data_IF_470035654769
#
_entry.id   IF_470035654769
#
_cell.length_a   1.000
_cell.length_b   1.000
_cell.length_c   1.000
_cell.angle_alpha   90.00
_cell.angle_beta   90.00
_cell.angle_gamma   90.00
#
_symmetry.space_group_name_H-M   'P 1'
#
loop_
_entity.id
_entity.type
_entity.pdbx_description
1 polymer ?
#
# COMPACT_ATOMS: atom_id res chain seq x y z
N UNK A 1 -9.31 10.68 -20.89
CA UNK A 1 -9.02 11.53 -19.77
C UNK A 1 -7.71 11.53 -19.40
N UNK A 2 -7.30 12.88 -18.82
CA UNK A 2 -5.95 13.16 -18.55
C UNK A 2 -5.58 12.05 -17.49
N UNK A 3 -4.06 11.44 -16.87
CA UNK A 3 -3.49 10.56 -16.29
C UNK A 3 -3.87 11.16 -15.06
N UNK A 4 -3.75 12.73 -14.39
CA UNK A 4 -4.21 13.15 -13.47
C UNK A 4 -5.46 12.76 -12.88
N UNK A 5 -6.92 12.60 -13.72
CA UNK A 5 -8.09 12.17 -13.35
C UNK A 5 -8.25 10.83 -13.34
N UNK A 6 -7.14 10.06 -13.51
CA UNK A 6 -7.41 8.42 -13.51
C UNK A 6 -7.09 7.54 -12.00
N UNK A 7 -8.54 7.33 -11.54
CA UNK A 7 -8.26 6.65 -10.56
C UNK A 7 -7.08 5.93 -10.11
N UNK A 8 -6.36 6.39 -8.92
CA UNK A 8 -5.31 5.42 -8.25
C UNK A 8 -5.34 4.04 -7.72
N UNK A 9 -5.05 3.03 -8.28
CA UNK A 9 -5.70 1.76 -7.58
C UNK A 9 -4.51 1.05 -7.20
N UNK A 10 -5.01 0.20 -5.92
CA UNK A 10 -4.46 -0.85 -5.06
C UNK A 10 -5.60 -1.81 -5.45
N UNK A 11 -4.39 -2.95 -5.37
CA UNK A 11 -4.53 -4.57 -5.06
C UNK A 11 -3.93 -4.83 -4.04
N UNK A 12 -4.87 -5.45 -2.93
CA UNK A 12 -4.71 -5.93 -1.90
C UNK A 12 -4.83 -7.10 -1.37
N UNK A 13 -4.06 -8.22 -0.55
CA UNK A 13 -4.17 -9.35 -0.28
C UNK A 13 -4.08 -9.54 1.38
N UNK A 14 -4.83 -10.47 1.66
CA UNK A 14 -4.80 -10.28 3.34
C UNK A 14 -3.96 -11.14 3.99
N UNK A 15 -3.68 -12.63 2.96
CA UNK A 15 -2.69 -13.62 3.21
C UNK A 15 -2.02 -14.34 1.44
N UNK A 16 -0.55 -13.86 1.32
CA UNK A 16 -0.13 -13.86 0.41
C UNK A 16 0.65 -15.04 0.31
N UNK A 17 0.27 -16.14 0.06
CA UNK A 17 0.85 -18.00 0.50
C UNK A 17 1.35 -18.17 -0.96
N UNK A 18 2.37 -18.58 -1.04
CA UNK A 18 2.97 -18.86 -1.97
C UNK A 18 3.33 -20.88 -1.90
N UNK A 19 2.19 -21.27 -2.83
CA UNK A 19 2.14 -22.64 -2.76
C UNK A 19 3.80 -23.00 -3.67
N UNK A 20 4.24 -24.13 -2.88
CA UNK A 20 5.07 -24.96 -3.74
C UNK A 20 4.45 -26.43 -3.85
N UNK A 21 4.49 -26.26 -5.39
CA UNK A 21 3.78 -27.53 -6.06
C UNK A 21 4.78 -28.62 -6.36
N UNK A 22 5.13 -29.92 -5.51
CA UNK A 22 5.94 -30.72 -5.38
C UNK A 22 4.33 -31.99 -6.06
N UNK A 23 4.80 -31.99 -7.70
CA UNK A 23 4.46 -33.43 -7.93
C UNK A 23 5.24 -34.33 -7.65
N UNK A 24 4.19 -35.54 -7.72
CA UNK A 24 2.44 -35.67 -7.61
C UNK A 24 2.08 -36.91 -5.89
N UNK A 25 0.89 -36.14 -5.70
CA UNK A 25 0.16 -36.72 -4.66
C UNK A 25 0.94 -35.59 -3.08
N UNK A 26 -0.13 -34.57 -2.96
CA UNK A 26 -0.91 -34.08 -1.59
C UNK A 26 -1.18 -32.90 -1.73
N UNK A 27 -2.57 -33.19 -1.04
CA UNK A 27 -2.83 -31.63 -0.93
C UNK A 27 -2.10 -30.23 -0.40
N UNK A 28 -1.79 -29.54 -0.87
CA UNK A 28 -0.97 -28.72 -1.02
C UNK A 28 -1.21 -28.14 0.67
N UNK A 29 -0.15 -28.13 1.63
CA UNK A 29 -0.12 -27.28 2.43
C UNK A 29 0.20 -25.95 2.65
N UNK A 30 -1.09 -24.95 2.96
CA UNK A 30 -0.65 -23.57 3.02
C UNK A 30 -0.24 -23.07 4.27
N UNK A 31 1.20 -22.74 4.15
CA UNK A 31 1.74 -22.40 5.02
C UNK A 31 2.21 -20.67 4.85
N UNK A 32 1.58 -19.86 5.97
CA UNK A 32 1.92 -18.02 5.17
C UNK A 32 3.22 -18.58 5.13
N UNK A 33 4.18 -18.10 3.88
CA UNK A 33 5.61 -18.29 3.62
C UNK A 33 5.60 -16.58 3.97
N UNK A 34 6.31 -16.30 4.73
CA UNK A 34 7.07 -14.44 4.38
C UNK A 34 8.01 -14.27 3.39
N UNK A 35 7.59 -13.81 2.26
CA UNK A 35 8.20 -13.76 1.27
C UNK A 35 9.30 -13.34 1.08
N UNK A 36 10.82 -14.47 1.03
CA UNK A 36 12.40 -13.72 0.70
C UNK A 36 11.97 -13.18 -0.67
N UNK A 37 13.22 -11.93 -0.56
CA UNK A 37 13.37 -10.92 -1.77
C UNK A 37 13.26 -11.10 -3.17
N UNK A 38 13.52 -12.66 -3.25
CA UNK A 38 13.49 -13.03 -4.85
C UNK A 38 12.42 -13.35 -5.66
N UNK A 39 11.60 -12.73 -6.03
CA UNK A 39 10.14 -12.83 -6.53
C UNK A 39 9.75 -11.63 -8.05
N UNK A 40 9.92 -11.55 -9.15
CA UNK A 40 9.88 -10.88 -9.62
C UNK A 40 8.56 -11.00 -10.58
N UNK A 41 7.96 -12.19 -10.56
CA UNK A 41 7.16 -12.76 -11.23
C UNK A 41 5.43 -13.38 -10.62
N UNK A 42 5.39 -12.81 -9.61
CA UNK A 42 4.02 -13.13 -8.98
C UNK A 42 2.56 -12.58 -9.69
N UNK A 43 2.29 -12.37 -10.62
CA UNK A 43 1.32 -12.24 -11.35
C UNK A 43 0.93 -13.21 -11.92
N UNK A 44 1.12 -14.34 -12.40
CA UNK A 44 0.84 -15.57 -13.68
C UNK A 44 0.31 -16.64 -12.46
N UNK A 45 0.08 -16.32 -11.40
CA UNK A 45 0.35 -17.58 -10.65
C UNK A 45 -1.28 -17.79 -10.07
N UNK A 46 -1.78 -16.31 -10.30
CA UNK A 46 -3.51 -16.69 -9.22
C UNK A 46 -4.51 -17.63 -10.07
N UNK A 47 -3.91 -18.73 -10.69
CA UNK A 47 -5.27 -19.62 -11.27
C UNK A 47 -6.01 -19.97 -10.42
N UNK A 48 -7.11 -19.56 -9.83
CA UNK A 48 -7.94 -20.98 -10.13
C UNK A 48 -8.72 -21.08 -8.92
N UNK A 49 -7.90 -21.44 -7.55
CA UNK A 49 -8.72 -22.57 -6.59
C UNK A 49 -8.29 -21.33 -5.10
N UNK A 50 -6.88 -20.09 -4.73
CA UNK A 50 -6.04 -19.79 -3.67
C UNK A 50 -7.27 -18.85 -2.91
N UNK A 51 -7.79 -18.21 -3.31
CA UNK A 51 -8.70 -16.81 -2.73
C UNK A 51 -10.49 -17.28 -2.61
N UNK A 52 -10.46 -16.46 -2.02
CA UNK A 52 -12.12 -16.28 -1.80
C UNK A 52 -12.43 -14.61 -1.95
N UNK A 53 -13.16 -14.23 -2.09
CA UNK A 53 -13.68 -12.93 -2.43
C UNK A 53 -13.27 -11.84 -1.44
N UNK A 54 -13.17 -12.88 -0.50
CA UNK A 54 -12.93 -11.81 1.28
C UNK A 54 -11.59 -11.96 1.11
N UNK A 55 -10.50 -12.55 0.90
CA UNK A 55 -9.31 -12.44 0.66
C UNK A 55 -8.60 -11.57 0.34
N UNK A 56 -9.23 -10.47 -1.02
CA UNK A 56 -8.51 -9.34 -1.44
C UNK A 56 -9.24 -8.52 -1.67
N UNK A 57 -8.79 -7.24 -1.66
CA UNK A 57 -9.48 -6.21 -1.98
C UNK A 57 -8.77 -5.13 -2.92
N UNK A 58 -9.40 -4.46 -4.07
CA UNK A 58 -9.39 -3.74 -5.09
C UNK A 58 -9.84 -2.60 -4.49
N UNK A 59 -9.29 -1.69 -4.57
CA UNK A 59 -9.81 -0.12 -4.11
C UNK A 59 -8.80 1.10 -4.71
N UNK A 60 -9.78 2.21 -5.18
CA UNK A 60 -9.09 3.72 -5.26
C UNK A 60 -8.91 4.81 -4.16
N UNK A 61 -8.10 4.78 -4.19
CA UNK A 61 -7.32 6.04 -2.62
C UNK A 61 -7.66 7.44 -3.29
N UNK A 62 -8.02 7.57 -4.43
CA UNK A 62 -8.42 8.85 -5.34
C UNK A 62 -8.18 8.89 -6.69
N UNK A 63 -8.12 10.08 -7.48
CA UNK A 63 -7.68 10.56 -8.37
C UNK A 63 -5.55 10.06 -8.35
N UNK A 64 -4.78 9.95 -9.45
CA UNK A 64 -3.51 10.14 -9.68
C UNK A 64 -2.79 11.15 -9.11
N UNK A 65 -3.38 12.59 -9.62
CA UNK A 65 -3.51 13.91 -8.95
C UNK A 65 -3.24 13.67 -7.53
N UNK A 66 -4.35 13.68 -6.17
CA UNK A 66 -4.49 13.35 -5.78
C UNK A 66 -3.57 12.30 -4.80
N UNK A 67 -3.21 11.20 -5.07
CA UNK A 67 -2.45 9.93 -4.60
C UNK A 67 -0.86 11.40 -4.84
N UNK A 68 -0.50 11.61 -5.44
CA UNK A 68 1.01 12.18 -6.16
C UNK A 68 1.09 13.52 -4.76
N UNK A 69 0.23 14.36 -4.51
CA UNK A 69 -0.30 15.19 -3.72
C UNK A 69 -0.25 14.85 -2.35
N UNK A 70 -0.61 13.82 -2.18
CA UNK A 70 -0.34 12.72 -0.50
C UNK A 70 1.21 12.50 -0.25
N UNK A 71 1.68 12.18 -1.37
CA UNK A 71 2.96 11.59 -1.36
C UNK A 71 4.21 12.52 -0.95
N UNK A 72 3.45 13.85 -1.90
CA UNK A 72 4.49 15.32 -1.44
C UNK A 72 4.41 15.97 -0.02
N UNK A 73 3.20 15.77 0.56
CA UNK A 73 3.22 16.07 2.04
C UNK A 73 3.26 15.00 2.82
N UNK A 74 3.10 13.48 2.51
CA UNK A 74 3.54 12.92 3.30
C UNK A 74 5.34 12.68 3.58
N UNK A 75 6.49 12.98 2.45
CA UNK A 75 7.75 13.37 2.13
C UNK A 75 8.08 14.37 2.93
N UNK A 76 7.20 15.60 3.43
CA UNK A 76 7.79 17.01 4.39
C UNK A 76 7.56 16.95 5.36
N UNK A 77 6.39 15.74 5.88
CA UNK A 77 6.11 15.51 7.02
C UNK A 77 7.13 14.37 7.82
N UNK A 78 7.73 13.41 6.45
CA UNK A 78 8.90 12.33 7.25
C UNK A 78 10.24 13.42 7.47
N UNK A 79 10.38 14.24 7.01
CA UNK A 79 11.62 15.48 6.72
C UNK A 79 11.57 15.45 8.72
N UNK A 80 10.49 15.86 8.96
CA UNK A 80 10.14 16.12 10.78
C UNK A 80 10.09 14.88 11.52
N UNK A 81 9.15 13.49 11.09
CA UNK A 81 8.88 12.89 11.87
C UNK A 81 10.33 11.76 11.45
N UNK A 82 10.84 11.89 11.17
CA UNK A 82 12.12 10.51 10.11
C UNK A 82 11.33 9.28 10.10
N UNK A 83 12.04 8.14 9.52
CA UNK A 83 11.90 6.75 9.37
C UNK A 83 10.42 6.15 8.90
N UNK A 84 9.71 7.32 7.81
CA UNK A 84 8.93 6.47 7.02
C UNK A 84 8.86 5.65 6.18
N UNK A 85 8.65 4.40 6.74
CA UNK A 85 8.92 2.93 6.05
C UNK A 85 8.13 2.53 4.52
N UNK A 86 7.33 3.87 4.52
CA UNK A 86 6.04 3.63 3.11
C UNK A 86 7.28 4.62 2.49
N UNK A 87 7.46 5.62 2.61
CA UNK A 87 8.91 6.51 2.22
C UNK A 87 9.19 6.01 0.98
N UNK A 88 10.05 5.39 1.73
CA UNK A 88 11.16 4.42 1.03
C UNK A 88 10.82 3.40 0.44
N UNK A 89 9.94 2.42 0.84
CA UNK A 89 9.22 1.33 -0.21
C UNK A 89 9.07 1.67 -1.46
N UNK A 90 7.85 2.92 -1.14
CA UNK A 90 7.69 3.35 -2.35
C UNK A 90 8.21 3.48 -3.55
N UNK A 91 9.70 4.23 -2.76
CA UNK A 91 10.55 4.82 -4.05
C UNK A 91 11.55 3.60 -4.96
N UNK A 92 10.99 2.26 -4.49
CA UNK A 92 12.24 0.97 -4.27
C UNK A 92 11.28 0.24 -5.22
N UNK A 93 9.97 0.14 -4.60
CA UNK A 93 9.20 -0.66 -5.79
C UNK A 93 7.65 -0.76 -5.62
N UNK A 94 7.01 -0.80 -6.47
CA UNK A 94 5.36 -0.51 -6.18
C UNK A 94 4.65 -2.02 -5.48
N UNK A 95 5.52 -3.21 -5.08
CA UNK A 95 4.88 -4.14 -4.44
C UNK A 95 5.48 -4.73 -3.16
N UNK A 96 4.94 -4.51 -2.21
CA UNK A 96 4.77 -4.57 -0.58
C UNK A 96 4.43 -6.21 -0.59
N UNK A 97 5.43 -7.03 0.49
CA UNK A 97 5.08 -8.52 1.25
C UNK A 97 5.26 -7.93 2.67
N UNK A 98 4.57 -8.40 3.59
CA UNK A 98 4.93 -9.00 4.31
C UNK A 98 5.55 -8.44 5.42
N UNK A 99 7.00 -8.58 5.89
CA UNK A 99 7.42 -7.75 7.00
C UNK A 99 7.02 -5.66 6.80
N UNK A 100 7.06 -5.17 5.49
CA UNK A 100 7.27 -3.86 5.38
C UNK A 100 5.73 -3.17 5.65
N UNK A 101 4.95 -4.26 4.96
CA UNK A 101 3.45 -4.00 5.40
C UNK A 101 3.50 -3.48 6.92
N UNK A 102 3.83 -4.59 7.64
CA UNK A 102 3.97 -4.55 8.97
C UNK A 102 4.56 -2.94 10.23
N UNK A 103 5.45 -3.11 9.06
CA UNK A 103 6.67 -1.57 9.91
C UNK A 103 5.33 -0.44 9.13
N UNK A 104 5.21 -0.35 7.97
CA UNK A 104 4.21 0.48 7.64
C UNK A 104 3.12 0.88 8.23
N UNK A 105 2.40 0.01 8.82
CA UNK A 105 1.78 -0.40 9.65
C UNK A 105 1.88 0.37 10.76
N UNK A 106 2.86 -0.33 11.81
CA UNK A 106 3.19 0.48 12.71
C UNK A 106 2.88 1.44 12.83
N UNK A 107 3.90 2.60 11.95
CA UNK A 107 4.56 3.46 11.78
C UNK A 107 3.30 4.62 11.82
N UNK A 108 2.29 4.07 10.74
CA UNK A 108 1.11 5.30 10.72
C UNK A 108 0.14 5.03 12.17
N UNK A 109 0.36 3.58 13.08
CA UNK A 109 -0.28 3.28 13.75
C UNK A 109 -0.31 4.88 14.91
N UNK A 110 1.43 4.68 15.43
CA UNK A 110 1.99 5.14 16.13
C UNK A 110 2.03 7.07 16.09
N UNK A 111 1.72 7.36 14.25
CA UNK A 111 2.20 8.63 13.82
C UNK A 111 0.41 8.99 13.94
N UNK A 112 -0.62 8.17 14.52
CA UNK A 112 -1.97 8.49 13.92
C UNK A 112 -2.34 9.85 14.30
N UNK A 113 -2.12 10.08 15.46
CA UNK A 113 -2.44 11.05 16.18
C UNK A 113 -1.80 12.74 16.08
N UNK A 114 -0.59 12.80 15.31
CA UNK A 114 -0.02 13.99 14.77
C UNK A 114 0.04 14.48 13.48
N UNK A 115 -0.94 13.04 12.57
CA UNK A 115 -1.17 13.72 11.40
C UNK A 115 -2.42 14.04 11.60
N UNK A 116 -3.65 13.56 12.54
CA UNK A 116 -4.79 14.26 12.85
C UNK A 116 -4.54 15.53 13.68
N UNK A 117 -3.17 16.43 14.00
CA UNK A 117 -3.75 17.55 14.81
C UNK A 117 -3.51 18.38 13.60
N UNK A 118 -4.32 19.08 13.38
CA UNK A 118 -4.20 20.72 12.29
C UNK A 118 -3.20 21.29 12.78
N UNK A 119 -3.13 21.85 13.35
CA UNK A 119 -2.86 23.05 14.18
C UNK A 119 -0.50 22.73 14.29
N UNK A 120 -0.41 20.99 13.96
CA UNK A 120 0.78 20.95 13.57
C UNK A 120 1.25 20.57 12.05
N UNK A 121 0.16 20.28 11.27
CA UNK A 121 0.28 19.91 10.37
C UNK A 121 -0.50 20.63 9.20
N UNK A 122 -1.05 22.20 9.58
CA UNK A 122 -1.39 23.07 8.88
C UNK A 122 -0.60 23.74 7.82
N UNK A 123 0.23 24.18 7.87
CA UNK A 123 1.13 24.57 7.27
C UNK A 123 1.75 23.75 5.76
N UNK A 124 1.43 22.79 5.94
CA UNK A 124 2.11 21.57 4.65
C UNK A 124 0.83 21.54 3.96
N UNK A 125 -0.66 22.01 3.80
CA UNK A 125 -1.71 22.48 3.12
C UNK A 125 -2.30 24.15 2.60
N UNK A 126 -2.27 24.16 1.20
CA UNK A 126 -2.84 25.15 1.04
C UNK A 126 -4.20 25.64 1.53
N UNK A 127 -4.81 24.74 1.51
CA UNK A 127 -6.37 24.83 2.25
C UNK A 127 -6.88 23.61 2.74
N UNK A 128 -8.09 23.73 3.80
CA UNK A 128 -8.87 22.74 4.29
C UNK A 128 -9.46 21.38 3.44
N UNK A 129 -9.08 21.52 2.27
CA UNK A 129 -9.50 20.48 1.15
C UNK A 129 -8.55 19.90 0.82
N UNK A 130 -7.62 20.66 0.78
CA UNK A 130 -5.92 19.69 0.49
C UNK A 130 -5.78 18.26 2.04
N UNK A 131 -5.91 19.16 3.20
CA UNK A 131 -5.60 18.42 4.13
C UNK A 131 -7.08 17.60 4.29
N UNK A 132 -8.10 18.06 4.40
CA UNK A 132 -8.98 16.47 4.39
C UNK A 132 -8.72 15.11 3.42
N UNK A 133 -8.35 15.93 2.41
CA UNK A 133 -8.44 14.38 0.91
C UNK A 133 -6.86 13.90 1.64
N UNK A 134 -6.04 14.25 2.06
CA UNK A 134 -4.72 13.87 2.83
C UNK A 134 -5.25 12.71 4.15
N UNK A 135 -5.82 13.52 4.75
CA UNK A 135 -6.27 12.54 5.82
C UNK A 135 -7.13 11.22 5.37
N UNK A 136 -8.08 11.67 4.24
CA UNK A 136 -8.71 10.30 4.15
C UNK A 136 -7.78 9.52 3.24
N UNK A 137 -6.94 10.09 2.58
CA UNK A 137 -5.88 8.85 1.86
C UNK A 137 -5.15 8.21 2.89
N UNK A 138 -4.61 9.08 3.96
CA UNK A 138 -3.91 8.49 5.24
C UNK A 138 -4.57 7.57 5.44
N UNK A 139 -6.14 7.43 5.82
CA UNK A 139 -6.66 6.19 6.87
C UNK A 139 -6.76 4.78 5.80
N UNK A 140 -7.21 5.53 4.52
CA UNK A 140 -7.41 4.54 3.46
C UNK A 140 -6.08 3.54 3.82
N UNK A 141 -5.55 4.16 3.32
CA UNK A 141 -4.05 3.55 3.09
C UNK A 141 -3.91 2.29 4.72
N UNK A 142 -3.99 3.23 6.03
CA UNK A 142 -3.62 2.12 7.23
C UNK A 142 -4.91 0.96 7.32
N UNK A 143 -5.79 1.44 6.38
CA UNK A 143 -7.21 0.35 6.29
C UNK A 143 -6.73 -0.95 5.60
N UNK A 144 -6.00 -0.54 4.12
CA UNK A 144 -5.16 -1.70 3.38
C UNK A 144 -3.99 -2.09 4.27
N UNK A 145 -3.02 -1.62 4.80
CA UNK A 145 -1.98 -2.20 6.03
C UNK A 145 -2.44 -3.22 6.70
N UNK A 146 -3.45 -2.24 7.34
CA UNK A 146 -3.87 -3.53 8.63
C UNK A 146 -5.00 -4.96 7.65
N UNK A 147 -5.65 -4.36 6.46
CA UNK A 147 -6.29 -5.75 5.72
C UNK A 147 -5.17 -6.44 5.40
N UNK A 148 -3.69 -6.25 4.84
CA UNK A 148 -2.86 -6.96 4.54
C UNK A 148 -2.50 -7.62 5.57
N UNK A 149 -1.64 -7.39 6.82
CA UNK A 149 -1.26 -7.36 7.66
C UNK A 149 0.15 -8.08 7.56
N UNK A 150 1.40 -8.84 8.31
CA UNK A 150 2.08 -9.28 8.55
C UNK A 150 2.87 -10.47 7.27
N UNK A 151 1.15 -11.11 6.73
CA UNK A 151 1.52 -11.98 5.85
C UNK A 151 0.77 -11.45 4.45
N UNK A 152 0.25 -10.30 4.21
CA UNK A 152 -0.24 -9.85 3.31
C UNK A 152 0.52 -9.20 1.55
N UNK A 153 -0.18 -9.31 0.84
CA UNK A 153 0.60 -8.78 -0.69
C UNK A 153 -0.15 -7.66 -0.89
N UNK A 154 0.31 -5.92 -1.04
CA UNK A 154 -0.02 -5.17 -1.61
C UNK A 154 0.74 -4.37 -2.90
N UNK A 155 0.22 -4.39 -3.69
CA UNK A 155 0.35 -3.82 -4.86
C UNK A 155 0.22 -2.39 -5.66
N UNK A 156 1.04 -1.60 -5.32
CA UNK A 156 0.53 -0.13 -6.20
C UNK A 156 0.33 0.00 -7.40
N UNK A 157 -0.69 0.86 -7.73
CA UNK A 157 -0.21 0.96 -9.22
C UNK A 157 0.77 1.86 -9.72
N UNK A 158 1.45 1.35 -11.24
CA UNK A 158 3.10 1.60 -10.94
C UNK A 158 3.45 2.72 -11.54
N UNK A 159 4.40 3.24 -11.66
CA UNK A 159 4.91 4.76 -11.59
C UNK A 159 4.30 5.02 -13.49
N UNK A 160 4.25 4.08 -14.32
CA UNK A 160 3.44 4.43 -15.69
C UNK A 160 2.69 5.37 -15.16
N UNK A 161 1.59 5.27 -14.21
CA UNK A 161 -0.16 5.70 -14.21
C UNK A 161 0.15 7.23 -13.18
N UNK A 162 1.78 7.47 -12.95
CA UNK A 162 2.03 8.72 -12.39
C UNK A 162 2.88 9.45 -12.98
N UNK A 163 3.74 8.88 -13.83
CA UNK A 163 4.63 9.60 -14.82
C UNK A 163 4.59 9.95 -15.94
N UNK A 164 3.13 9.65 -16.84
CA UNK A 164 2.59 10.33 -17.85
C UNK A 164 1.95 12.01 -17.61
N UNK A 165 2.73 13.12 -17.82
CA UNK A 165 2.67 14.33 -17.50
C UNK A 165 2.55 14.62 -18.91
#
# INVERSE_FOLDING_TARGET
>A
MEVDDMPYKILALKNFCIGQFGYPNFMGEIKGIKPDFEFNDGIDYLGSKMYQFEDFMLTELGSCKQFRSYLKCLEQINEILQDCPFIDAYKATNTFTGEIIEECKNWWESNLNLIFQPHLVKDFFENEVDHLQFQVTHLKMLEIFRFCSGYGFLQLATNKELSEQ
#
